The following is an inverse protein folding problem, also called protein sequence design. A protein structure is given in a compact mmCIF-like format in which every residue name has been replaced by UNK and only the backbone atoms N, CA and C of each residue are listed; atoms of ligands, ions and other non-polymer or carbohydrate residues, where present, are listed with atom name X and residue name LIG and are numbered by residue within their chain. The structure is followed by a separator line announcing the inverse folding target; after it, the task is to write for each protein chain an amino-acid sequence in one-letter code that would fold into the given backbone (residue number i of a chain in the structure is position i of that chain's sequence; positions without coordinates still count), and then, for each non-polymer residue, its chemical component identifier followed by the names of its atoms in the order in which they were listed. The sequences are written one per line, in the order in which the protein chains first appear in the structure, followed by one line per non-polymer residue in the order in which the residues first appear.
data_IF_605780071220
#
_entry.id   IF_605780071220
#
_cell.length_a   1.000
_cell.length_b   1.000
_cell.length_c   1.000
_cell.angle_alpha   90.00
_cell.angle_beta   90.00
_cell.angle_gamma   90.00
#
_symmetry.space_group_name_H-M   'P 1'
#
loop_
_entity.id
_entity.type
_entity.pdbx_description
1 polymer ?
#
# COMPACT_ATOMS: atom_id res chain seq x y z
N UNK A 1 26.09 1.65 0.45
CA UNK A 1 25.36 3.09 0.52
C UNK A 1 24.18 3.18 -0.76
N UNK A 2 23.47 3.55 -0.56
CA UNK A 2 22.24 4.16 -1.48
C UNK A 2 22.98 4.62 -2.62
N UNK A 3 22.34 4.41 -4.03
CA UNK A 3 22.95 5.21 -5.05
C UNK A 3 22.12 5.67 -5.45
N UNK A 4 22.04 6.93 -5.92
CA UNK A 4 20.27 7.33 -6.64
C UNK A 4 20.57 7.21 -7.72
N UNK A 5 21.29 7.26 -8.81
CA UNK A 5 21.39 7.13 -10.29
C UNK A 5 20.97 5.50 -10.93
N UNK A 6 21.70 4.92 -9.87
CA UNK A 6 21.88 3.33 -9.97
C UNK A 6 20.15 2.97 -9.69
N UNK A 7 19.45 3.08 -8.40
CA UNK A 7 18.07 3.20 -8.14
C UNK A 7 17.22 3.79 -9.42
N UNK A 8 17.24 4.74 -10.08
CA UNK A 8 16.43 5.88 -11.06
C UNK A 8 16.75 4.97 -12.01
N UNK A 9 17.60 3.67 -12.37
CA UNK A 9 17.42 3.25 -14.11
C UNK A 9 16.60 2.27 -13.90
N UNK A 10 15.86 1.48 -12.46
CA UNK A 10 15.09 0.73 -12.69
C UNK A 10 13.64 1.21 -12.71
N UNK A 11 13.39 2.42 -13.01
CA UNK A 11 12.37 2.94 -13.37
C UNK A 11 12.13 3.93 -14.79
N UNK A 12 10.36 3.75 -15.40
CA UNK A 12 10.49 4.02 -16.87
C UNK A 12 11.47 6.34 -16.88
N UNK A 13 11.61 6.49 -18.01
CA UNK A 13 11.50 7.56 -18.41
C UNK A 13 10.89 8.60 -17.57
N UNK A 14 9.83 8.63 -17.53
CA UNK A 14 8.46 9.57 -17.49
C UNK A 14 8.62 9.37 -15.50
N UNK A 15 9.06 8.82 -15.16
CA UNK A 15 8.96 8.30 -13.60
C UNK A 15 9.92 8.66 -13.32
N UNK A 16 11.14 8.64 -13.58
CA UNK A 16 12.62 9.03 -12.72
C UNK A 16 13.12 10.30 -13.00
N UNK A 17 12.93 10.98 -14.43
CA UNK A 17 12.74 12.38 -14.63
C UNK A 17 12.19 13.38 -14.08
N UNK A 18 10.62 13.10 -13.25
CA UNK A 18 9.83 13.75 -12.84
C UNK A 18 10.65 14.10 -10.94
N UNK A 19 11.10 15.21 -10.75
CA UNK A 19 12.03 15.44 -9.84
C UNK A 19 10.90 15.12 -8.35
N UNK A 20 9.23 15.61 -8.81
CA UNK A 20 8.77 15.00 -7.55
C UNK A 20 9.09 13.35 -6.99
N UNK A 21 8.97 12.69 -7.74
CA UNK A 21 8.71 11.13 -7.84
C UNK A 21 10.26 10.86 -7.10
N UNK A 22 11.35 11.62 -6.82
CA UNK A 22 12.64 10.91 -6.69
C UNK A 22 12.70 10.79 -5.17
N UNK A 23 11.73 10.97 -4.55
CA UNK A 23 11.88 10.82 -2.53
C UNK A 23 10.74 9.73 -2.83
N UNK A 24 9.70 9.12 -4.00
CA UNK A 24 9.14 7.99 -3.52
C UNK A 24 9.87 6.57 -4.02
N UNK A 25 10.72 7.07 -5.30
CA UNK A 25 11.55 6.06 -6.10
C UNK A 25 12.47 5.34 -4.59
N UNK A 26 13.05 6.53 -4.45
CA UNK A 26 14.17 5.66 -2.97
C UNK A 26 13.15 4.86 -1.97
N UNK A 27 12.03 5.29 -1.68
CA UNK A 27 10.86 5.18 -0.60
C UNK A 27 10.77 3.31 -0.99
N UNK A 28 10.29 3.17 -2.66
CA UNK A 28 10.01 1.96 -2.97
C UNK A 28 11.04 1.18 -3.11
N UNK A 29 12.23 1.52 -3.23
CA UNK A 29 13.37 0.74 -3.42
C UNK A 29 13.92 0.29 -1.92
N UNK A 30 13.92 1.36 -0.92
CA UNK A 30 13.80 0.80 0.66
C UNK A 30 12.74 0.00 1.30
N UNK A 31 11.29 -0.43 0.78
CA UNK A 31 10.15 -0.79 0.80
C UNK A 31 10.44 -2.72 0.16
N UNK A 32 11.20 -2.41 -0.71
CA UNK A 32 11.62 -3.76 -1.88
C UNK A 32 12.79 -4.09 -1.00
N UNK A 33 13.41 -3.63 -0.02
CA UNK A 33 15.08 -3.83 0.57
C UNK A 33 14.16 -4.80 1.84
N UNK A 34 13.20 -4.29 2.61
CA UNK A 34 12.54 -4.77 3.70
C UNK A 34 11.79 -5.77 3.38
N UNK A 35 11.07 -5.86 2.42
CA UNK A 35 10.24 -7.15 1.83
C UNK A 35 11.22 -7.98 1.81
N UNK A 36 12.62 -8.18 0.60
CA UNK A 36 13.37 -9.16 0.45
C UNK A 36 13.61 -10.14 1.44
N UNK A 37 14.10 -8.81 2.64
CA UNK A 37 14.63 -9.33 3.94
C UNK A 37 13.38 -10.28 4.68
N UNK A 38 12.36 -9.48 4.65
CA UNK A 38 11.53 -10.37 5.36
C UNK A 38 10.66 -11.70 4.62
N UNK A 39 10.59 -11.72 3.36
CA UNK A 39 10.69 -12.73 2.27
C UNK A 39 11.32 -13.78 2.87
N UNK A 40 12.27 -13.79 3.89
CA UNK A 40 13.90 -15.46 4.31
C UNK A 40 13.42 -15.49 5.66
N UNK A 41 12.65 -14.48 6.00
CA UNK A 41 12.94 -14.31 7.99
C UNK A 41 11.97 -15.89 8.25
N UNK A 42 11.87 -15.66 9.76
CA UNK A 42 10.99 -16.79 10.05
C UNK A 42 9.18 -16.29 10.33
N UNK A 43 9.27 -14.62 9.76
CA UNK A 43 8.22 -14.15 10.30
C UNK A 43 7.02 -14.29 8.78
N UNK A 44 7.46 -14.55 7.71
CA UNK A 44 7.11 -14.85 6.11
C UNK A 44 5.89 -15.80 6.55
N UNK A 45 5.75 -16.52 7.53
CA UNK A 45 4.68 -17.10 7.18
C UNK A 45 3.31 -16.79 8.51
N UNK A 46 3.57 -15.84 9.16
CA UNK A 46 2.45 -15.06 10.04
C UNK A 46 2.29 -13.82 9.60
N UNK A 47 2.63 -13.12 8.38
CA UNK A 47 2.64 -12.14 8.22
C UNK A 47 2.28 -12.73 6.30
N UNK A 48 1.11 -11.40 6.13
CA UNK A 48 0.42 -11.60 4.83
C UNK A 48 0.41 -10.23 4.14
N UNK A 49 1.00 -9.75 3.28
CA UNK A 49 1.44 -8.62 2.25
C UNK A 49 0.25 -7.82 1.78
N UNK A 50 -0.31 -7.01 2.42
CA UNK A 50 -1.95 -6.42 2.27
C UNK A 50 -1.08 -4.64 2.23
N UNK A 51 -2.35 -3.59 1.85
CA UNK A 51 -2.33 -2.46 1.42
C UNK A 51 -1.76 -1.82 0.51
N UNK A 52 -1.30 -0.46 -0.05
CA UNK A 52 -1.03 -0.04 -1.22
C UNK A 52 0.17 -0.07 -1.70
N UNK A 53 0.98 -0.26 -0.93
CA UNK A 53 2.74 -1.42 -1.59
C UNK A 53 2.07 -2.41 -2.35
N UNK A 54 1.58 -3.08 -1.87
CA UNK A 54 1.22 -4.40 -2.27
C UNK A 54 0.16 -4.25 -3.54
N UNK A 55 -0.63 -3.66 -3.68
CA UNK A 55 -1.80 -3.12 -5.19
C UNK A 55 -0.14 -2.31 -5.74
N UNK A 56 0.68 -1.89 -5.39
CA UNK A 56 1.99 -1.37 -6.66
C UNK A 56 2.87 -2.24 -6.50
N UNK A 57 3.28 -3.31 -6.12
CA UNK A 57 4.34 -4.06 -6.57
C UNK A 57 3.99 -5.64 -6.85
N UNK A 58 2.75 -5.98 -6.46
CA UNK A 58 2.17 -7.12 -7.24
C UNK A 58 0.68 -6.72 -8.06
N UNK A 59 0.20 -6.04 -7.74
CA UNK A 59 -1.30 -5.71 -8.72
C UNK A 59 -0.65 -4.37 -9.88
N UNK A 60 0.05 -4.02 -9.65
CA UNK A 60 1.08 -2.67 -10.89
C UNK A 60 -0.03 -1.59 -10.98
N UNK A 61 -0.61 -1.06 -9.92
CA UNK A 61 -0.94 0.22 -9.54
C UNK A 61 -0.16 1.19 -10.36
N UNK A 62 -0.59 2.40 -11.05
CA UNK A 62 0.01 3.52 -11.35
C UNK A 62 0.17 4.61 -10.80
N UNK A 63 0.58 4.39 -9.00
CA UNK A 63 1.08 5.27 -8.06
C UNK A 63 1.87 4.77 -7.49
N UNK A 64 2.88 5.20 -6.77
CA UNK A 64 3.12 4.99 -5.40
C UNK A 64 2.66 4.70 -4.33
N UNK A 65 3.14 4.22 -2.91
CA UNK A 65 2.64 3.79 -2.07
C UNK A 65 4.12 4.13 -0.84
N UNK A 66 3.31 4.41 -0.13
CA UNK A 66 4.61 5.03 1.50
C UNK A 66 4.42 3.96 2.44
N UNK A 67 3.49 3.02 2.69
CA UNK A 67 4.11 2.48 3.87
C UNK A 67 4.35 0.69 3.58
N UNK A 68 4.26 -0.08 4.65
CA UNK A 68 4.28 -1.33 4.62
C UNK A 68 3.07 -1.74 5.48
N UNK A 69 2.20 -2.81 5.15
CA UNK A 69 1.09 -2.81 5.56
C UNK A 69 0.93 -4.69 5.67
N UNK A 70 0.71 -5.12 6.83
CA UNK A 70 0.58 -6.66 7.08
C UNK A 70 -0.75 -7.15 7.63
N UNK A 71 -1.73 -8.03 6.65
CA UNK A 71 -2.58 -9.13 7.91
C UNK A 71 -1.24 -9.67 8.48
N UNK A 72 -1.54 -9.71 9.81
CA UNK A 72 -1.27 -10.71 10.70
C UNK A 72 -1.98 -11.80 11.79
N UNK A 73 -1.26 -13.22 11.43
CA UNK A 73 -1.90 -14.38 12.35
C UNK A 73 -0.98 -15.07 13.58
N UNK A 74 -1.52 -15.16 14.43
CA UNK A 74 -0.68 -15.84 15.68
C UNK A 74 0.66 -15.02 15.86
N UNK A 75 0.41 -13.40 15.83
CA UNK A 75 1.58 -12.40 15.72
C UNK A 75 1.24 -11.36 17.33
N UNK A 76 2.17 -11.70 17.94
CA UNK A 76 1.94 -11.05 18.89
C UNK A 76 3.02 -9.65 19.54
N UNK A 77 2.99 -9.06 20.16
CA UNK A 77 4.08 -7.90 20.21
C UNK A 77 5.51 -8.22 20.78
N UNK A 78 5.35 -9.12 21.57
CA UNK A 78 7.31 -9.88 21.58
C UNK A 78 7.81 -10.19 19.81
N UNK A 79 6.51 -10.77 18.85
CA UNK A 79 6.75 -10.71 17.51
C UNK A 79 6.86 -10.00 16.87
N UNK A 80 6.67 -9.04 16.71
CA UNK A 80 6.16 -7.78 16.46
C UNK A 80 7.30 -6.81 16.85
N UNK A 81 8.10 -6.82 18.05
CA UNK A 81 9.36 -5.92 18.71
C UNK A 81 10.79 -6.78 17.76
N UNK A 82 10.72 -7.99 17.58
CA UNK A 82 11.41 -8.63 17.12
C UNK A 82 11.79 -8.79 15.87
N UNK A 83 10.96 -8.74 15.13
CA UNK A 83 10.80 -8.76 13.17
C UNK A 83 11.67 -7.20 13.10
N UNK A 84 11.08 -5.72 14.02
CA UNK A 84 11.07 -4.81 14.15
C UNK A 84 12.83 -4.40 14.24
N UNK A 85 12.67 -5.04 15.29
CA UNK A 85 14.65 -4.83 15.61
C UNK A 85 15.39 -5.69 14.37
N UNK A 86 15.38 -6.88 13.86
CA UNK A 86 15.73 -7.32 12.55
C UNK A 86 15.87 -6.57 11.50
N UNK A 87 14.85 -6.13 11.55
CA UNK A 87 14.60 -5.12 10.32
C UNK A 87 15.69 -3.32 10.29
N UNK A 88 15.58 -2.96 10.87
CA UNK A 88 16.30 -2.29 11.50
C UNK A 88 18.19 -2.48 11.84
N UNK A 89 18.27 -3.64 12.10
CA UNK A 89 19.56 -4.22 11.74
C UNK A 89 20.00 -4.51 10.63
N UNK A 90 19.08 -4.93 9.94
CA UNK A 90 19.23 -5.24 8.31
C UNK A 90 19.53 -3.83 7.70
N UNK A 91 18.78 -3.14 7.82
CA UNK A 91 19.36 -1.94 6.99
C UNK A 91 20.49 -1.14 7.56
N UNK A 92 20.77 -1.06 8.85
CA UNK A 92 22.04 -0.47 9.30
C UNK A 92 23.20 -1.59 8.74
N UNK A 93 22.66 -2.71 8.90
CA UNK A 93 24.41 -3.37 7.96
C UNK A 93 24.25 -3.45 6.72
N UNK A 94 23.24 -2.80 6.03
CA UNK A 94 23.39 -2.67 4.92
C UNK A 94 23.62 -1.05 4.26
N UNK A 95 24.45 -0.27 5.46
CA UNK A 95 24.91 1.19 5.53
C UNK A 95 23.70 1.76 4.97
N UNK A 96 22.51 1.54 5.25
CA UNK A 96 21.53 2.70 5.73
C UNK A 96 21.58 3.21 6.97
N UNK A 97 21.63 4.70 7.65
CA UNK A 97 21.28 4.90 8.62
C UNK A 97 19.70 4.59 8.64
N UNK A 98 19.12 4.19 10.33
CA UNK A 98 17.83 4.05 10.52
C UNK A 98 17.71 3.88 11.81
N UNK A 99 16.79 5.00 12.10
CA UNK A 99 16.44 4.80 14.13
C UNK A 99 15.08 4.33 13.98
N UNK A 100 14.31 3.51 14.37
CA UNK A 100 13.23 3.30 15.29
C UNK A 100 12.30 4.71 16.23
N UNK A 101 11.47 4.87 15.44
CA UNK A 101 10.56 5.72 16.75
C UNK A 101 9.11 5.11 17.56
N UNK A 102 9.13 4.18 17.88
CA UNK A 102 7.94 3.72 18.43
C UNK A 102 7.11 5.19 18.96
N UNK A 103 5.91 5.31 19.05
CA UNK A 103 4.90 5.59 20.19
C UNK A 103 3.85 3.81 20.44
N UNK A 104 4.61 3.61 21.70
CA UNK A 104 3.39 2.57 21.78
C UNK A 104 2.07 3.23 22.43
N UNK A 105 1.05 2.91 22.20
CA UNK A 105 -0.45 3.27 22.15
C UNK A 105 -1.29 2.20 22.94
N UNK A 106 -1.44 1.69 23.92
CA UNK A 106 -2.45 0.57 24.98
C UNK A 106 -3.28 0.61 23.89
N UNK A 107 -3.87 1.43 23.08
CA UNK A 107 -5.25 1.62 22.92
C UNK A 107 -5.22 0.70 21.74
N UNK A 108 -4.34 0.87 20.55
CA UNK A 108 -4.50 0.68 19.51
C UNK A 108 -4.10 -1.08 18.87
N UNK A 109 -5.15 -1.33 18.39
CA UNK A 109 -5.28 -3.38 17.75
C UNK A 109 -4.11 -3.34 16.64
N UNK A 110 -3.43 -2.22 16.26
CA UNK A 110 -2.44 -2.84 15.77
C UNK A 110 -0.76 -2.15 15.63
N UNK A 111 -0.03 -2.91 15.42
CA UNK A 111 1.69 -2.96 15.51
C UNK A 111 1.71 -2.07 14.61
N UNK A 112 2.99 -0.71 15.23
CA UNK A 112 3.14 0.21 14.63
C UNK A 112 5.02 0.52 14.43
N UNK A 113 5.69 0.30 13.76
CA UNK A 113 7.24 0.67 13.68
C UNK A 113 7.44 1.90 12.54
N UNK A 114 7.83 3.07 12.94
CA UNK A 114 8.26 4.35 12.10
C UNK A 114 9.63 3.91 12.29
N UNK A 115 10.18 3.78 10.97
CA UNK A 115 11.70 3.80 10.28
C UNK A 115 12.06 5.14 9.54
N UNK A 116 13.14 5.94 10.59
CA UNK A 116 13.31 7.18 10.62
C UNK A 116 14.63 7.31 9.81
N UNK A 117 14.96 7.88 8.75
CA UNK A 117 16.47 7.51 7.90
C UNK A 117 16.75 9.04 7.53
N UNK A 118 17.45 8.95 8.72
CA UNK A 118 18.52 10.64 9.43
C UNK A 118 19.34 10.67 7.91
N UNK A 119 19.34 12.11 7.80
CA UNK A 119 20.05 12.83 6.59
C UNK A 119 19.90 12.27 5.38
N UNK A 120 19.06 10.89 5.08
CA UNK A 120 19.45 10.01 3.83
C UNK A 120 18.87 10.92 2.44
N UNK A 121 17.82 11.68 2.60
CA UNK A 121 17.53 12.90 1.30
C UNK A 121 18.74 14.12 1.01
N UNK A 122 19.78 14.50 2.03
CA UNK A 122 20.80 14.91 2.04
C UNK A 122 21.99 14.50 1.63
N UNK A 123 22.18 13.24 1.76
CA UNK A 123 23.33 12.31 1.72
C UNK A 123 23.00 12.02 0.24
N UNK A 124 21.46 11.83 -0.38
CA UNK A 124 21.42 11.63 -2.09
C UNK A 124 20.85 12.56 -2.98
N UNK A 125 21.57 13.86 -2.90
CA UNK A 125 20.94 15.27 -2.78
C UNK A 125 19.99 15.56 -3.59
N UNK A 126 18.95 15.12 -2.48
CA UNK A 126 17.12 15.36 -2.81
C UNK A 126 17.05 16.53 -2.16
N UNK A 127 17.81 16.66 -1.14
CA UNK A 127 16.98 17.95 0.42
C UNK A 127 18.06 19.18 0.37
N UNK A 128 18.42 20.12 0.29
CA UNK A 128 19.32 20.70 0.77
C UNK A 128 19.16 21.09 2.13
N UNK A 129 18.59 20.45 3.04
CA UNK A 129 17.80 20.55 4.37
C UNK A 129 18.40 18.43 5.20
N UNK A 130 19.00 18.66 6.27
CA UNK A 130 19.53 17.39 6.56
C UNK A 130 18.88 16.85 7.40
N UNK A 131 17.68 17.58 8.27
CA UNK A 131 16.50 17.71 9.08
C UNK A 131 15.26 17.14 8.67
N UNK A 132 15.66 17.02 7.18
CA UNK A 132 14.51 16.29 6.06
C UNK A 132 13.95 15.35 6.40
N UNK A 133 12.44 14.99 7.12
CA UNK A 133 12.17 14.09 7.10
C UNK A 133 11.77 12.62 6.31
N UNK A 134 12.90 11.84 6.43
CA UNK A 134 12.26 10.23 5.43
C UNK A 134 11.86 9.60 6.38
N UNK A 135 10.43 8.87 6.11
CA UNK A 135 10.15 7.82 6.62
C UNK A 135 9.57 6.51 6.04
N UNK A 136 9.49 5.28 6.36
CA UNK A 136 9.02 4.04 6.27
C UNK A 136 8.03 3.61 7.46
N UNK A 137 6.45 3.59 7.31
CA UNK A 137 6.05 2.81 8.29
C UNK A 137 5.62 1.46 7.54
N UNK A 138 5.78 0.60 8.98
CA UNK A 138 5.28 -0.71 8.83
C UNK A 138 3.90 -1.09 9.40
N UNK A 139 3.00 -0.97 9.46
CA UNK A 139 1.84 -1.61 9.69
C UNK A 139 1.11 -2.90 10.08
N UNK A 140 0.90 -3.82 11.17
CA UNK A 140 0.76 -5.33 11.41
C UNK A 140 -0.82 -4.92 11.83
N UNK A 141 -1.16 -5.63 11.36
CA UNK A 141 -2.93 -5.88 12.24
C UNK A 141 -3.66 -6.95 12.01
N UNK A 142 -3.63 -7.57 12.62
CA UNK A 142 -4.52 -8.73 12.55
C UNK A 142 -5.87 -8.36 11.64
N UNK A 143 -6.87 -8.76 10.94
CA UNK A 143 -7.63 -8.43 9.93
C UNK A 143 -8.89 -8.92 10.77
N UNK A 144 -8.52 -9.88 11.12
CA UNK A 144 -9.93 -10.88 11.86
C UNK A 144 -10.85 -11.56 11.13
N UNK A 145 -10.45 -11.80 9.21
CA UNK A 145 -11.07 -12.38 8.30
C UNK A 145 -10.05 -13.70 7.93
N UNK A 146 -11.01 -14.94 8.08
CA UNK A 146 -10.15 -16.03 7.22
C UNK A 146 -10.41 -16.69 6.08
N UNK A 147 -9.00 -16.36 5.43
CA UNK A 147 -8.88 -16.73 3.97
C UNK A 147 -7.13 -17.91 4.15
N UNK A 148 -7.01 -18.43 2.92
CA UNK A 148 -6.02 -18.88 2.62
C UNK A 148 -5.07 -18.45 1.43
N UNK A 149 -4.08 -17.45 2.06
CA UNK A 149 -3.16 -16.58 1.34
C UNK A 149 -2.29 -16.96 -0.17
N UNK A 150 -2.20 -16.29 -0.79
CA UNK A 150 -1.85 -16.73 -1.53
C UNK A 150 -0.11 -16.52 -1.84
N UNK A 151 0.71 -17.16 -2.84
CA UNK A 151 1.89 -16.54 -2.76
C UNK A 151 2.00 -15.68 -4.04
N UNK A 152 2.48 -14.60 -3.93
CA UNK A 152 2.38 -13.64 -5.04
C UNK A 152 4.41 -13.55 -5.30
N UNK A 153 5.02 -13.47 -6.34
CA UNK A 153 6.59 -12.96 -7.04
C UNK A 153 6.01 -11.44 -7.24
N UNK A 154 7.12 -10.99 -6.47
CA UNK A 154 7.52 -9.77 -6.74
C UNK A 154 9.05 -9.62 -7.19
N UNK A 155 9.01 -9.20 -8.52
CA UNK A 155 10.04 -8.71 -9.15
C UNK A 155 10.46 -7.27 -9.63
N UNK A 156 10.98 -6.30 -8.74
CA UNK A 156 11.12 -5.23 -9.23
C UNK A 156 12.79 -4.72 -8.52
N UNK A 157 13.23 -3.69 -9.15
CA UNK A 157 14.45 -2.89 -9.06
C UNK A 157 15.46 -3.75 -8.59
N UNK A 158 15.19 -4.94 -9.26
CA UNK A 158 16.55 -6.00 -9.40
C UNK A 158 16.55 -6.91 -7.91
N UNK A 159 14.97 -7.15 -7.03
CA UNK A 159 14.71 -7.55 -6.04
C UNK A 159 13.84 -8.61 -6.95
N UNK A 160 13.93 -9.92 -6.22
CA UNK A 160 13.24 -11.11 -6.76
C UNK A 160 12.79 -11.62 -5.18
N UNK A 161 11.54 -11.80 -5.39
CA UNK A 161 11.21 -12.85 -4.01
C UNK A 161 9.31 -12.70 -3.92
N UNK A 162 9.44 -14.07 -3.40
CA UNK A 162 7.81 -14.56 -3.01
C UNK A 162 7.07 -13.84 -2.05
N UNK A 163 5.95 -14.07 -1.71
CA UNK A 163 5.68 -13.23 -1.03
C UNK A 163 4.13 -13.20 0.17
N UNK A 164 3.54 -13.72 0.92
CA UNK A 164 1.82 -14.12 0.77
C UNK A 164 1.15 -13.15 0.83
N UNK A 165 0.29 -12.80 0.08
CA UNK A 165 -0.53 -12.21 -0.29
C UNK A 165 -2.16 -12.70 -0.20
N UNK A 166 -3.11 -11.48 0.16
CA UNK A 166 -4.44 -12.32 0.22
C UNK A 166 -4.60 -12.44 -1.40
N UNK A 167 -6.26 -13.34 -1.60
CA UNK A 167 -6.81 -13.56 -2.75
C UNK A 167 -7.48 -12.40 -3.16
N UNK A 168 -7.40 -11.60 -4.63
CA UNK A 168 -8.13 -10.59 -4.88
C UNK A 168 -8.80 -10.03 -4.67
N UNK A 169 -10.09 -11.16 -4.71
CA UNK A 169 -11.22 -10.49 -4.14
C UNK A 169 -11.31 -10.15 -2.31
N UNK A 170 -11.00 -10.88 -1.74
CA UNK A 170 -10.58 -10.32 -0.40
C UNK A 170 -9.36 -8.85 -0.20
N UNK A 171 -8.69 -8.83 -0.93
CA UNK A 171 -7.58 -7.19 -1.08
C UNK A 171 -8.94 -6.20 -1.50
N UNK A 172 -9.21 -7.14 -2.50
CA UNK A 172 -10.89 -5.42 -2.83
C UNK A 172 -11.64 -5.44 -1.98
N UNK A 173 -12.15 -6.48 -1.31
CA UNK A 173 -13.06 -6.39 0.19
C UNK A 173 -12.57 -5.47 1.46
N UNK A 174 -11.07 -5.36 1.99
CA UNK A 174 -10.03 -4.73 2.19
C UNK A 174 -10.26 -3.30 2.03
N UNK A 175 -9.89 -3.13 0.73
CA UNK A 175 -10.22 -1.73 -0.07
C UNK A 175 -11.11 -0.45 0.06
N UNK A 176 -11.85 -1.84 -0.07
CA UNK A 176 -13.70 -1.18 -0.32
C UNK A 176 -14.04 -0.74 1.37
N UNK A 177 -13.77 -1.55 2.23
CA UNK A 177 -14.09 -1.75 3.98
C UNK A 177 -13.30 -0.17 4.42
N UNK A 178 -12.08 -0.49 3.63
CA UNK A 178 -11.01 1.29 3.92
C UNK A 178 -11.54 2.05 3.61
N UNK A 179 -12.06 2.28 1.86
CA UNK A 179 -12.86 3.23 1.88
C UNK A 179 -14.36 3.86 2.35
N UNK A 180 -15.00 2.80 2.93
CA UNK A 180 -16.20 2.98 3.42
C UNK A 180 -15.83 3.80 4.70
N UNK A 181 -14.52 3.34 5.22
CA UNK A 181 -14.43 4.01 7.02
C UNK A 181 -13.87 5.51 6.53
N UNK A 182 -13.21 6.19 5.58
CA UNK A 182 -12.13 7.05 5.91
C UNK A 182 -12.19 8.07 4.51
N UNK A 183 -12.89 7.06 3.41
CA UNK A 183 -13.28 8.28 2.26
C UNK A 183 -11.60 9.26 1.99
N UNK A 184 -10.88 8.47 1.49
CA UNK A 184 -9.23 9.41 1.42
C UNK A 184 -9.46 8.91 -0.49
N UNK A 185 -8.46 9.99 -0.87
CA UNK A 185 -8.63 10.15 -2.75
C UNK A 185 -8.26 8.93 -3.19
N UNK A 186 -7.25 8.41 -2.69
CA UNK A 186 -6.46 7.31 -2.99
C UNK A 186 -6.95 5.76 -3.22
N UNK A 187 -8.54 6.53 -1.64
CA UNK A 187 -9.15 4.63 -1.37
C UNK A 187 -10.08 4.84 -2.92
N UNK A 188 -10.60 5.83 -3.30
CA UNK A 188 -11.01 5.76 -4.50
C UNK A 188 -10.48 5.38 -5.17
N UNK A 189 -9.54 5.48 -6.11
CA UNK A 189 -8.25 5.52 -6.58
C UNK A 189 -8.14 3.88 -7.04
N UNK A 190 -7.78 3.30 -5.84
CA UNK A 190 -7.38 1.48 -5.26
C UNK A 190 -8.62 1.30 -5.55
N UNK A 191 -10.08 1.40 -5.38
CA UNK A 191 -11.23 0.73 -5.35
C UNK A 191 -11.54 0.94 -6.86
N UNK A 192 -11.58 2.14 -7.57
CA UNK A 192 -11.41 1.36 -9.19
C UNK A 192 -11.15 0.81 -9.80
N UNK A 193 -9.42 0.50 -9.67
CA UNK A 193 -8.30 -0.04 -9.99
C UNK A 193 -8.61 -1.72 -9.64
N UNK A 194 -9.18 -1.33 -8.36
CA UNK A 194 -9.48 -3.50 -7.80
C UNK A 194 -11.01 -3.94 -8.72
N UNK A 195 -12.31 -3.06 -8.42
CA UNK A 195 -13.47 -3.59 -9.33
C UNK A 195 -13.22 -3.55 -11.03
N UNK A 196 -12.39 -2.80 -11.50
CA UNK A 196 -12.14 -3.07 -12.85
C UNK A 196 -11.66 -4.44 -13.32
N UNK A 197 -11.42 -5.50 -11.78
CA UNK A 197 -10.36 -6.66 -12.25
C UNK A 197 -11.07 -7.70 -11.37
N UNK A 198 -11.64 -7.77 -10.11
CA UNK A 198 -12.04 -8.85 -9.47
C UNK A 198 -13.55 -7.71 -8.81
N UNK A 199 -14.48 -9.09 -8.41
CA UNK A 199 -15.36 -8.72 -7.72
C UNK A 199 -14.77 -9.13 -5.73
N UNK A 200 -15.57 -8.00 -5.20
CA UNK A 200 -14.82 -8.11 -3.26
C UNK A 200 -15.51 -9.19 -3.20
N UNK A 201 -14.61 -9.85 -1.80
CA UNK A 201 -15.31 -10.92 -1.26
C UNK A 201 -16.47 -10.33 -0.28
N UNK A 202 -17.77 -10.61 -0.63
CA UNK A 202 -19.10 -10.51 0.46
C UNK A 202 -18.54 -10.71 2.18
N UNK A 203 -18.49 -12.24 2.22
CA UNK A 203 -18.39 -12.37 3.33
C UNK A 203 -17.04 -11.76 4.42
N UNK A 204 -15.90 -10.96 3.93
CA UNK A 204 -15.57 -10.25 4.69
C UNK A 204 -16.25 -8.90 4.60
N UNK A 205 -16.83 -8.24 3.49
CA UNK A 205 -17.47 -6.92 3.69
C UNK A 205 -18.33 -7.44 4.67
N UNK A 206 -19.73 -8.33 4.77
CA UNK A 206 -20.69 -9.02 5.67
C UNK A 206 -20.04 -8.66 6.96
N UNK A 207 -19.11 -9.04 7.45
CA UNK A 207 -18.23 -8.83 8.76
C UNK A 207 -17.84 -7.59 9.13
N UNK A 208 -17.08 -7.14 8.55
CA UNK A 208 -16.57 -5.75 8.77
C UNK A 208 -17.58 -4.32 8.43
N UNK A 209 -18.22 -4.57 7.71
CA UNK A 209 -19.08 -3.49 7.10
C UNK A 209 -21.12 -4.11 7.37
N UNK A 210 -21.61 -5.12 7.16
CA UNK A 210 -22.65 -5.44 7.12
C UNK A 210 -23.48 -5.17 6.00
N UNK A 211 -22.41 -5.63 4.66
CA UNK A 211 -22.73 -5.70 3.41
C UNK A 211 -22.48 -6.87 2.64
N UNK A 212 -23.80 -7.11 2.19
CA UNK A 212 -24.24 -9.09 2.20
C UNK A 212 -24.26 -9.03 0.58
N UNK A 213 -24.66 -7.53 -0.32
CA UNK A 213 -24.44 -7.92 -1.59
C UNK A 213 -24.22 -6.65 -2.31
N UNK A 214 -24.01 -6.70 -3.89
CA UNK A 214 -23.68 -6.01 -4.64
C UNK A 214 -24.78 -4.30 -4.63
N UNK A 215 -26.21 -4.57 -4.32
CA UNK A 215 -26.74 -3.75 -4.29
C UNK A 215 -26.94 -3.02 -2.68
N UNK A 216 -26.33 -3.52 -1.92
CA UNK A 216 -25.89 -2.88 -0.34
C UNK A 216 -24.87 -2.04 -0.66
N UNK A 217 -24.19 -3.05 -1.31
CA UNK A 217 -22.68 -2.09 -1.87
C UNK A 217 -22.66 -1.09 -2.59
N UNK A 218 -23.29 -0.94 -3.24
CA UNK A 218 -23.54 -0.04 -4.44
C UNK A 218 -24.48 1.50 -3.50
N UNK A 219 -24.94 1.23 -2.98
CA UNK A 219 -26.13 1.89 -2.32
C UNK A 219 -25.62 2.43 -1.06
N UNK A 220 -24.25 1.97 -0.36
CA UNK A 220 -23.27 2.11 0.82
C UNK A 220 -22.08 3.15 0.12
N UNK A 221 -21.98 2.97 -0.97
CA UNK A 221 -21.01 3.50 -2.11
C UNK A 221 -21.46 4.92 -2.33
N UNK A 222 -22.81 5.01 -2.77
CA UNK A 222 -23.21 6.34 -3.14
C UNK A 222 -23.22 7.16 -2.21
N UNK A 223 -23.35 6.75 -1.05
CA UNK A 223 -24.13 7.04 0.19
C UNK A 223 -22.60 7.93 0.91
N UNK A 224 -21.74 7.24 0.55
CA UNK A 224 -20.29 7.39 0.72
C UNK A 224 -19.66 8.59 -0.21
N UNK A 225 -20.11 8.82 -1.25
CA UNK A 225 -19.46 9.76 -2.35
C UNK A 225 -20.14 11.17 -2.32
N UNK A 226 -21.64 11.22 -1.80
CA UNK A 226 -23.04 12.19 -1.50
C UNK A 226 -21.95 12.83 -0.21
N UNK A 227 -21.09 12.47 0.66
CA UNK A 227 -20.58 13.20 1.64
C UNK A 227 -19.47 13.64 1.35
N UNK A 228 -18.48 13.42 0.19
CA UNK A 228 -17.61 14.15 0.15
C UNK A 228 -17.26 15.30 -1.30
N UNK A 229 -16.39 15.67 -1.20
CA UNK A 229 -16.22 16.79 -2.19
C UNK A 229 -14.99 16.02 -3.11
N UNK A 230 -15.06 14.89 -3.94
CA UNK A 230 -14.51 14.03 -5.32
C UNK A 230 -13.41 14.64 -5.81
N UNK A 231 -13.70 16.45 -6.12
CA UNK A 231 -12.16 17.10 -6.80
C UNK A 231 -11.66 17.28 -5.38
N UNK A 232 -11.92 18.01 -4.13
CA UNK A 232 -10.89 18.21 -3.32
C UNK A 232 -10.27 16.89 -3.06
N UNK A 233 -10.65 15.44 -2.75
CA UNK A 233 -9.93 14.39 -3.16
C UNK A 233 -8.89 13.95 -4.02
N UNK A 234 -9.46 14.20 -5.47
CA UNK A 234 -8.61 14.24 -5.94
C UNK A 234 -7.57 14.60 -6.59
N UNK A 235 -7.72 15.74 -5.56
CA UNK A 235 -5.71 16.46 -5.27
C UNK A 235 -5.37 15.82 -3.64
N UNK A 236 -6.10 15.38 -2.87
CA UNK A 236 -5.39 14.19 -1.91
C UNK A 236 -3.98 13.45 -2.15
N UNK A 237 -3.78 13.12 -3.46
CA UNK A 237 -2.76 11.84 -3.75
C UNK A 237 -2.02 12.12 -5.28
N UNK A 238 -2.28 12.78 -5.66
CA UNK A 238 -2.22 13.19 -6.60
C UNK A 238 -0.39 13.29 -6.97
N UNK A 239 0.42 13.67 -5.94
CA UNK A 239 1.73 13.69 -5.82
C UNK A 239 2.00 12.12 -5.32
N UNK A 240 0.80 10.77 -5.59
CA UNK A 240 1.36 9.38 -6.03
C UNK A 240 1.49 9.23 -7.23
N UNK A 241 0.65 9.95 -7.83
CA UNK A 241 0.64 9.79 -9.19
C UNK A 241 1.40 8.93 -10.15
N UNK A 242 2.03 8.85 -11.55
CA UNK A 242 2.84 8.49 -12.25
C UNK A 242 2.75 9.49 -13.33
N UNK A 243 1.09 9.24 -13.33
CA UNK A 243 0.39 10.22 -14.21
C UNK A 243 -0.84 11.61 -13.56
N UNK A 244 -0.25 12.26 -13.06
CA UNK A 244 -1.03 13.19 -12.15
C UNK A 244 -2.64 13.37 -12.85
N UNK A 245 -2.94 13.42 -14.03
CA UNK A 245 -3.96 13.62 -14.31
C UNK A 245 -5.02 12.46 -14.24
N UNK A 246 -4.52 11.04 -14.13
CA UNK A 246 -5.01 9.87 -13.54
C UNK A 246 -6.07 10.68 -12.16
N UNK A 247 -5.79 11.58 -11.17
CA UNK A 247 -6.07 11.78 -10.17
C UNK A 247 -8.12 11.83 -10.57
N UNK A 248 -8.29 12.24 -12.06
CA UNK A 248 -9.30 12.64 -12.17
C UNK A 248 -10.16 11.75 -12.63
N UNK A 249 -9.98 10.24 -12.48
CA UNK A 249 -10.82 9.04 -12.58
C UNK A 249 -11.64 8.93 -11.54
N UNK A 250 -10.89 9.70 -10.31
CA UNK A 250 -12.00 9.26 -8.94
C UNK A 250 -13.52 10.07 -9.36
N UNK A 251 -13.34 11.80 -10.30
CA UNK A 251 -14.57 12.28 -10.53
C UNK A 251 -15.82 11.42 -11.15
N UNK A 252 -15.79 10.40 -11.83
CA UNK A 252 -16.84 9.37 -12.44
C UNK A 252 -16.89 8.39 -11.74
N UNK A 253 -16.21 8.08 -9.92
CA UNK A 253 -16.96 6.91 -9.79
C UNK A 253 -18.13 6.94 -9.42
N UNK A 254 -19.13 7.39 -9.53
CA UNK A 254 -20.27 7.47 -9.32
C UNK A 254 -20.83 6.95 -10.33
N UNK A 255 -20.34 7.37 -11.54
CA UNK A 255 -20.86 7.02 -12.60
C UNK A 255 -20.62 5.41 -12.95
N UNK A 256 -19.18 4.97 -12.85
CA UNK A 256 -19.01 3.68 -12.86
C UNK A 256 -19.45 2.58 -11.92
N UNK A 257 -20.10 3.58 -10.38
CA UNK A 257 -20.83 2.21 -9.87
C UNK A 257 -22.13 1.92 -10.12
N UNK A 258 -22.40 3.26 -10.71
CA UNK A 258 -24.01 3.29 -11.24
C UNK A 258 -24.32 2.16 -12.58
N UNK A 259 -23.55 2.40 -13.56
CA UNK A 259 -23.30 1.75 -14.94
C UNK A 259 -22.61 0.31 -14.66
N UNK A 260 -22.15 -0.09 -13.90
CA UNK A 260 -21.38 -1.27 -13.84
C UNK A 260 -22.36 -2.23 -13.43
N UNK A 261 -23.11 -2.92 -13.91
CA UNK A 261 -23.12 -4.17 -13.30
C UNK A 261 -21.32 -4.63 -12.77
N UNK A 262 -21.23 -4.60 -12.26
CA UNK A 262 -19.38 -5.37 -11.70
C UNK A 262 -19.58 -6.95 -12.14
N UNK A 263 -19.68 -6.99 -13.65
CA UNK A 263 -19.36 -8.32 -14.46
C UNK A 263 -18.50 -8.94 -14.32
N UNK A 264 -18.52 -10.33 -14.33
CA UNK A 264 -17.68 -11.02 -14.43
C UNK A 264 -16.96 -10.71 -15.32
N UNK A 265 -15.35 -10.74 -14.59
CA UNK A 265 -14.21 -10.30 -14.64
C UNK A 265 -13.22 -10.53 -16.42
N UNK A 266 -13.99 -9.47 -17.09
CA UNK A 266 -13.59 -9.51 -18.77
C UNK A 266 -14.05 -8.12 -19.10
N UNK A 267 -13.11 -7.28 -18.81
CA UNK A 267 -13.44 -5.67 -19.04
C UNK A 267 -12.38 -6.00 -20.84
N UNK A 268 -13.16 -6.28 -21.87
CA UNK A 268 -12.15 -5.98 -23.12
C UNK A 268 -11.69 -4.24 -22.87
N UNK A 269 -10.78 -3.48 -23.05
CA UNK A 269 -10.45 -2.20 -23.19
C UNK A 269 -10.73 -2.50 -24.69
N UNK A 270 -11.53 -1.41 -25.61
CA UNK A 270 -11.54 -1.39 -27.00
C UNK A 270 -10.50 0.23 -26.81
#
# INVERSE_FOLDING_TARGET
MLNLEQIQNYFPPQIRENPAHKKYIVKEYIQLMILSFLATSKFVKKITFIGGTNLRLVKGIDRFSEDLDFDCKNFNAEDFAEMSQMVLTFLQRSGIRAEAREKQSEKLTAFRLRIYFPELLFDLGLSAYKEERFLIKIESQNQGFKYTPQMATISSCGFFMSFPVPPDDVLCAMKLSALLSRAKGRDFYDALFLLSQTKPNYDFLTQKQGIHNLTELKAKLIETIEKVDLLHKSKDFEHLLFNRENKDKILNFSEFIKKNELRNGKITCT
#
